data_IF_537375654937
#
_entry.id   IF_537375654937
#
_cell.length_a   1.000
_cell.length_b   1.000
_cell.length_c   1.000
_cell.angle_alpha   90.00
_cell.angle_beta   90.00
_cell.angle_gamma   90.00
#
_symmetry.space_group_name_H-M   'P 1'
#
loop_
_entity.id
_entity.type
_entity.pdbx_description
1 polymer ?
#
# COMPACT_ATOMS: atom_id res chain seq x y z
N UNK A 1 6.36 14.99 5.63
CA UNK A 1 5.16 14.18 5.94
C UNK A 1 6.02 13.62 7.50
N UNK A 2 5.31 12.83 8.35
CA UNK A 2 5.50 11.84 9.19
C UNK A 2 4.86 10.59 9.39
N UNK A 3 5.17 9.11 10.00
CA UNK A 3 4.46 7.84 9.59
C UNK A 3 3.80 8.05 10.11
N UNK A 4 2.97 8.88 11.15
CA UNK A 4 1.32 9.03 11.75
C UNK A 4 0.31 9.41 10.26
N UNK A 5 0.83 10.36 9.60
CA UNK A 5 0.58 11.31 8.34
C UNK A 5 0.58 10.25 7.15
N UNK A 6 1.56 9.68 6.97
CA UNK A 6 1.37 8.27 6.32
C UNK A 6 0.57 7.68 6.34
N UNK A 7 0.22 6.41 7.75
CA UNK A 7 -0.81 5.65 8.07
C UNK A 7 -2.10 6.20 7.68
N UNK A 8 -2.75 7.68 8.09
CA UNK A 8 -3.87 8.28 8.04
C UNK A 8 -3.87 8.58 6.19
N UNK A 9 -3.14 9.01 5.58
CA UNK A 9 -3.62 9.52 3.81
C UNK A 9 -3.53 8.26 3.08
N UNK A 10 -2.29 7.15 3.44
CA UNK A 10 -1.79 6.27 2.76
C UNK A 10 -3.05 5.60 2.85
N UNK A 11 -3.81 5.05 4.45
CA UNK A 11 -4.52 3.92 4.67
C UNK A 11 -5.82 4.85 4.03
N UNK A 12 -6.20 5.73 4.01
CA UNK A 12 -7.49 6.07 3.36
C UNK A 12 -6.98 6.47 1.93
N UNK A 13 -6.07 6.56 1.16
CA UNK A 13 -5.95 6.29 -0.28
C UNK A 13 -6.04 4.81 -0.73
N UNK A 14 -5.79 3.71 0.27
CA UNK A 14 -5.86 2.69 -0.31
C UNK A 14 -7.29 1.93 0.53
N UNK A 15 -8.00 2.77 1.36
CA UNK A 15 -9.57 2.59 1.12
C UNK A 15 -9.87 2.61 0.49
N UNK A 16 -10.41 3.89 -0.37
CA UNK A 16 -10.58 4.39 -1.56
C UNK A 16 -10.48 4.22 -2.68
N UNK A 17 -9.35 3.70 -3.31
CA UNK A 17 -8.35 2.24 -4.10
C UNK A 17 -9.37 1.15 -4.16
N UNK A 18 -9.63 0.46 -3.11
CA UNK A 18 -10.22 -0.68 -3.19
C UNK A 18 -11.60 -0.97 -3.45
N UNK A 19 -12.10 0.29 -2.39
CA UNK A 19 -13.84 0.51 -2.60
C UNK A 19 -13.95 0.38 -3.90
N UNK A 20 -13.06 1.76 -5.20
CA UNK A 20 -13.17 2.36 -6.60
C UNK A 20 -12.85 1.29 -7.45
N UNK A 21 -11.76 0.36 -6.84
CA UNK A 21 -11.68 -1.09 -7.82
C UNK A 21 -12.58 -2.28 -7.71
N UNK A 22 -13.66 -2.31 -6.79
CA UNK A 22 -14.72 -3.09 -6.81
C UNK A 22 -16.05 -2.70 -7.83
N UNK A 23 -15.66 -1.26 -8.15
CA UNK A 23 -16.71 -0.79 -8.85
C UNK A 23 -16.28 -1.01 -10.49
N UNK A 24 -17.29 -2.03 -11.25
CA UNK A 24 -16.72 -2.40 -12.41
C UNK A 24 -16.49 -0.96 -13.51
N UNK A 25 -15.43 -0.39 -13.05
CA UNK A 25 -14.76 0.87 -14.03
C UNK A 25 -13.02 0.09 -14.10
N UNK A 26 -12.65 -0.65 -12.89
CA UNK A 26 -11.15 -1.24 -13.08
C UNK A 26 -10.74 -2.22 -13.21
N UNK A 27 -11.45 -2.78 -14.65
CA UNK A 27 -11.53 -4.19 -14.81
C UNK A 27 -10.62 -4.60 -16.00
N UNK A 28 -10.11 -5.83 -15.72
CA UNK A 28 -9.01 -5.96 -16.84
C UNK A 28 -9.42 -6.00 -18.41
N UNK A 29 -11.03 -5.88 -19.07
CA UNK A 29 -11.72 -5.56 -19.75
C UNK A 29 -11.54 -4.08 -20.45
N UNK A 30 -11.69 -3.31 -19.21
CA UNK A 30 -12.41 -1.62 -19.35
C UNK A 30 -11.22 -1.21 -19.24
N UNK A 31 -10.00 -1.83 -18.28
CA UNK A 31 -8.66 -0.43 -18.21
C UNK A 31 -7.31 -1.69 -18.02
N UNK A 32 -7.02 -2.61 -19.20
CA UNK A 32 -6.12 -3.29 -19.39
C UNK A 32 -4.94 -3.15 -19.15
N UNK A 33 -4.79 -1.93 -18.48
CA UNK A 33 -3.28 -1.32 -18.30
C UNK A 33 -3.29 -0.88 -16.56
N UNK A 34 -4.74 -0.65 -15.60
CA UNK A 34 -4.80 -0.59 -14.42
C UNK A 34 -5.77 -1.31 -13.63
N UNK A 35 -6.17 -2.79 -13.33
CA UNK A 35 -6.97 -3.42 -13.12
C UNK A 35 -6.63 -3.79 -11.35
N UNK A 36 -7.66 -4.16 -10.53
CA UNK A 36 -7.45 -5.04 -9.69
C UNK A 36 -8.15 -5.96 -9.33
N UNK A 37 -8.03 -7.16 -8.97
CA UNK A 37 -8.56 -8.02 -8.83
C UNK A 37 -9.68 -8.12 -7.59
N UNK A 38 -10.78 -9.02 -7.41
CA UNK A 38 -11.08 -8.88 -5.64
C UNK A 38 -10.50 -9.09 -4.73
N UNK A 39 -9.64 -10.21 -4.59
CA UNK A 39 -8.60 -10.10 -3.91
C UNK A 39 -8.14 -9.39 -2.91
N UNK A 40 -7.37 -8.42 -4.36
CA UNK A 40 -6.37 -7.03 -3.88
C UNK A 40 -7.31 -5.94 -3.61
N UNK A 41 -8.28 -5.55 -3.93
CA UNK A 41 -9.40 -4.50 -3.32
C UNK A 41 -9.87 -4.89 -1.91
N UNK A 42 -10.00 -5.79 -1.93
CA UNK A 42 -10.52 -6.20 0.04
C UNK A 42 -8.95 -6.24 0.86
N UNK A 43 -7.84 -6.92 -0.24
CA UNK A 43 -6.61 -6.41 0.41
C UNK A 43 -6.30 -4.87 1.39
N UNK A 44 -6.84 -4.44 0.12
CA UNK A 44 -6.55 -2.79 -0.08
C UNK A 44 -7.20 -2.31 1.23
N UNK A 45 -8.79 -2.53 1.05
CA UNK A 45 -9.54 -2.30 2.15
C UNK A 45 -9.09 -2.23 3.22
N UNK A 46 -8.77 -3.39 3.77
CA UNK A 46 -8.18 -4.31 5.20
C UNK A 46 -7.01 -3.50 5.26
N UNK A 47 -6.42 -3.75 4.94
CA UNK A 47 -4.75 -2.87 5.25
C UNK A 47 -4.99 -1.43 5.47
N UNK A 48 -6.20 -1.10 4.88
CA UNK A 48 -6.16 0.82 4.92
C UNK A 48 -6.86 1.26 6.14
N UNK A 49 -8.03 0.32 6.14
CA UNK A 49 -8.58 0.63 7.78
C UNK A 49 -7.82 0.31 9.02
N UNK A 50 -6.67 -0.70 8.61
CA UNK A 50 -6.00 -1.35 9.82
C UNK A 50 -4.91 -0.29 9.39
N UNK A 51 -4.61 0.56 8.50
CA UNK A 51 -3.42 1.46 8.62
C UNK A 51 -3.76 3.22 9.95
N UNK A 52 -5.21 3.35 9.24
CA UNK A 52 -6.03 4.45 9.82
C UNK A 52 -5.94 3.90 11.16
N UNK A 53 -6.74 2.87 12.03
CA UNK A 53 -6.54 2.34 12.98
C UNK A 53 -5.79 2.43 13.91
N UNK A 54 -4.16 2.08 13.56
CA UNK A 54 -3.19 1.93 13.86
C UNK A 54 -2.23 3.34 14.28
N UNK A 55 -2.66 4.22 13.19
CA UNK A 55 -2.43 5.65 13.77
C UNK A 55 -3.01 6.78 14.71
N UNK A 56 -4.16 5.81 15.24
CA UNK A 56 -4.18 6.53 16.73
C UNK A 56 -4.44 5.16 17.85
N UNK A 57 -4.26 4.18 17.77
CA UNK A 57 -4.05 3.47 18.64
C UNK A 57 -2.86 3.14 18.71
N UNK A 58 -1.69 3.27 18.19
CA UNK A 58 -0.38 3.46 18.64
C UNK A 58 0.06 4.70 19.06
N UNK A 59 0.84 4.45 20.05
CA UNK A 59 1.29 6.11 21.18
C UNK A 59 2.65 6.12 20.70
N UNK A 60 3.74 5.25 20.50
CA UNK A 60 4.48 5.25 20.58
C UNK A 60 5.36 5.67 19.48
N UNK A 61 5.69 6.48 18.54
CA UNK A 61 6.33 7.21 17.52
C UNK A 61 7.27 6.06 16.53
N UNK A 62 8.25 5.52 17.90
CA UNK A 62 9.07 4.48 17.43
C UNK A 62 8.35 2.81 16.52
N UNK A 63 7.37 2.83 17.24
CA UNK A 63 6.78 1.57 16.63
C UNK A 63 5.50 2.18 15.65
N UNK A 64 4.87 3.47 15.37
CA UNK A 64 4.83 3.45 13.94
C UNK A 64 5.62 3.63 12.97
N UNK A 65 6.98 4.81 13.40
CA UNK A 65 7.92 4.77 12.65
C UNK A 65 8.41 2.97 11.57
N UNK A 66 8.28 1.53 12.28
CA UNK A 66 8.80 0.26 11.89
C UNK A 66 7.04 -0.45 11.30
N UNK A 67 6.64 -0.01 11.63
CA UNK A 67 5.54 -0.06 10.87
C UNK A 67 5.58 0.26 9.78
N UNK A 68 5.45 1.81 9.55
CA UNK A 68 5.54 2.35 8.24
C UNK A 68 6.45 1.63 7.40
N UNK A 69 7.82 1.52 7.92
CA UNK A 69 8.91 1.13 7.68
C UNK A 69 8.76 -0.63 7.05
N UNK A 70 7.74 -0.97 7.64
CA UNK A 70 7.88 -2.63 7.12
C UNK A 70 6.89 -3.07 5.90
N UNK A 71 5.42 -1.88 6.00
CA UNK A 71 4.41 -1.45 5.22
C UNK A 71 5.70 -0.80 4.22
N UNK A 72 6.49 -0.21 3.80
CA UNK A 72 7.62 0.15 2.83
C UNK A 72 8.16 -1.04 2.20
N UNK A 73 8.63 -2.10 2.73
CA UNK A 73 9.65 -3.19 2.65
C UNK A 73 8.45 -4.00 2.09
N UNK A 74 7.19 -4.48 2.58
CA UNK A 74 6.36 -4.98 1.86
C UNK A 74 5.93 -4.48 0.10
N UNK A 75 5.59 -3.26 0.44
CA UNK A 75 5.02 -2.24 -0.93
C UNK A 75 6.09 -2.77 -2.40
N UNK A 76 7.46 -2.21 -1.81
CA UNK A 76 8.29 -2.48 -2.76
C UNK A 76 8.55 -4.03 -3.05
N UNK A 77 8.46 -4.65 -2.52
CA UNK A 77 8.64 -6.20 -2.29
C UNK A 77 7.59 -6.69 -3.75
N UNK A 78 6.59 -6.63 -3.25
CA UNK A 78 5.29 -6.78 -4.61
C UNK A 78 5.54 -6.24 -5.27
N UNK A 79 5.72 -4.62 -5.51
CA UNK A 79 5.99 -3.81 -6.20
C UNK A 79 6.98 -4.32 -7.48
N UNK A 80 8.10 -5.19 -7.06
CA UNK A 80 9.01 -5.99 -7.83
C UNK A 80 8.73 -7.17 -8.23
N UNK A 81 8.15 -8.12 -7.26
CA UNK A 81 7.67 -9.51 -7.05
C UNK A 81 6.80 -9.17 -8.51
N UNK A 82 6.01 -8.52 -8.76
CA UNK A 82 4.80 -8.20 -9.47
C UNK A 82 5.37 -8.60 -11.01
N UNK A 83 6.29 -7.90 -11.37
CA UNK A 83 7.24 -7.81 -12.70
C UNK A 83 7.81 -8.89 -12.24
N UNK A 84 8.42 -9.87 -11.98
CA UNK A 84 8.40 -10.95 -11.81
C UNK A 84 7.58 -12.30 -12.58
N UNK A 85 6.65 -12.40 -11.65
CA UNK A 85 5.49 -12.97 -11.84
C UNK A 85 4.47 -12.77 -12.97
N UNK A 86 5.03 -10.95 -13.69
CA UNK A 86 4.38 -11.04 -14.98
C UNK A 86 4.34 -12.11 -15.75
N UNK A 87 3.02 -12.71 -16.50
CA UNK A 87 2.62 -13.09 -17.81
C UNK A 87 2.51 -14.39 -16.92
N UNK A 88 2.25 -15.09 -15.76
CA UNK A 88 2.16 -16.55 -15.11
C UNK A 88 0.38 -16.25 -15.05
N UNK A 89 0.08 -17.67 -15.19
CA UNK A 89 -1.62 -17.83 -14.80
C UNK A 89 -1.75 -17.37 -13.61
N UNK A 90 -2.91 -16.70 -13.92
CA UNK A 90 -3.40 -16.17 -12.90
C UNK A 90 -4.31 -17.15 -11.27
N UNK A 91 -4.43 -17.55 -10.26
CA UNK A 91 -4.03 -16.32 -9.49
C UNK A 91 -2.57 -16.47 -9.11
N UNK A 92 -1.74 -15.26 -9.90
CA UNK A 92 -0.19 -15.44 -9.15
C UNK A 92 0.22 -15.37 -8.16
N UNK A 93 -0.64 -14.79 -7.38
CA UNK A 93 0.39 -14.21 -6.03
C UNK A 93 -0.01 -15.13 -4.71
N UNK A 94 0.42 -16.04 -4.28
CA UNK A 94 0.26 -17.26 -3.40
C UNK A 94 -1.54 -17.57 -3.77
N UNK A 95 -1.59 -17.74 -4.87
CA UNK A 95 -3.26 -17.79 -5.12
C UNK A 95 -3.99 -16.79 -4.59
N UNK A 96 -4.00 -15.96 -4.36
CA UNK A 96 -4.73 -14.99 -3.72
C UNK A 96 -5.22 -13.59 -4.20
N UNK A 97 -4.51 -13.14 -5.32
CA UNK A 97 -4.50 -12.13 -6.27
C UNK A 97 -3.40 -12.28 -7.41
N UNK A 98 -3.74 -10.75 -8.17
CA UNK A 98 -3.43 -11.02 -9.30
C UNK A 98 -2.03 -9.99 -9.57
N UNK A 99 -1.12 -10.01 -9.24
CA UNK A 99 0.22 -9.17 -9.77
C UNK A 99 0.61 -8.86 -10.55
N UNK A 100 -0.22 -8.47 -12.17
CA UNK A 100 0.02 -8.52 -13.33
C UNK A 100 0.21 -7.25 -14.15
N UNK A 101 -1.20 -6.34 -13.48
CA UNK A 101 -0.91 -5.51 -14.28
C UNK A 101 0.30 -3.93 -13.91
N UNK A 102 0.97 -3.73 -14.78
CA UNK A 102 1.87 -2.95 -14.95
C UNK A 102 1.64 -1.93 -14.03
N UNK A 103 0.54 -1.15 -14.37
CA UNK A 103 0.67 0.29 -13.66
C UNK A 103 0.32 -0.14 -11.91
N UNK A 104 -0.09 -1.29 -11.15
CA UNK A 104 -0.59 -1.47 -10.04
C UNK A 104 0.95 -1.81 -9.48
N UNK A 105 1.97 -2.56 -10.32
CA UNK A 105 3.28 -3.16 -9.62
C UNK A 105 3.89 -1.75 -9.71
N UNK A 106 3.26 -0.83 -10.03
CA UNK A 106 4.51 0.66 -10.34
C UNK A 106 3.84 1.48 -8.89
N UNK A 107 2.51 1.13 -8.81
CA UNK A 107 1.35 1.68 -7.86
C UNK A 107 2.53 1.26 -6.36
N UNK A 108 2.39 -0.27 -6.44
CA UNK A 108 3.25 -0.47 -5.25
C UNK A 108 4.51 0.19 -5.13
N UNK A 109 5.22 -0.34 -5.79
CA UNK A 109 6.18 0.39 -6.02
C UNK A 109 6.68 1.76 -5.36
N UNK A 110 5.94 2.43 -5.76
CA UNK A 110 5.52 4.23 -5.31
C UNK A 110 5.22 4.37 -4.25
N UNK A 111 4.37 3.64 -3.54
CA UNK A 111 3.56 3.63 -2.25
C UNK A 111 4.98 3.43 -1.22
N UNK A 112 5.72 2.34 -1.75
CA UNK A 112 6.44 1.19 -0.77
C UNK A 112 7.47 2.38 -0.59
N UNK A 113 8.07 3.10 -1.77
CA UNK A 113 9.09 4.24 -1.39
C UNK A 113 8.91 5.68 -0.68
N UNK A 114 7.61 5.65 -0.69
CA UNK A 114 6.80 7.19 -0.12
C UNK A 114 6.82 6.83 1.25
N UNK A 115 6.29 5.09 1.87
CA UNK A 115 6.65 4.73 3.55
C UNK A 115 7.93 4.91 3.64
N UNK A 116 8.78 4.01 2.95
CA UNK A 116 10.39 4.33 3.38
C UNK A 116 10.66 5.78 3.84
N UNK A 117 10.06 6.54 2.48
CA UNK A 117 10.45 7.81 2.83
C UNK A 117 10.24 8.63 4.59
N UNK A 118 8.63 7.97 4.12
CA UNK A 118 7.92 8.54 5.61
C UNK A 118 8.43 8.17 7.11
N UNK A 119 8.85 6.93 7.06
CA UNK A 119 9.78 6.51 8.45
C UNK A 119 11.02 6.66 8.57
N UNK A 120 11.94 6.89 7.53
CA UNK A 120 13.10 7.47 7.86
C UNK A 120 13.88 8.98 7.56
N UNK A 121 13.06 9.83 6.64
CA UNK A 121 13.33 11.06 6.12
C UNK A 121 11.89 12.23 5.94
N UNK A 122 10.96 11.44 6.85
CA UNK A 122 9.92 12.35 6.84
C UNK A 122 10.45 13.21 8.19
N UNK A 123 9.94 14.52 8.02
CA UNK A 123 10.46 15.85 9.27
C UNK A 123 10.12 14.67 10.76
N UNK A 124 11.25 14.84 11.09
CA UNK A 124 11.37 14.31 12.88
C UNK A 124 10.44 15.41 13.56
N UNK A 125 9.16 14.95 13.91
CA UNK A 125 8.26 15.85 14.61
C UNK A 125 9.43 16.65 16.03
N UNK A 126 9.88 18.06 15.79
CA UNK A 126 10.36 18.60 16.78
C UNK A 126 9.92 18.24 18.12
N UNK A 127 11.17 17.49 18.69
CA UNK A 127 11.07 17.15 19.99
C UNK A 127 12.56 17.96 20.58
N UNK A 128 12.68 19.55 20.28
CA UNK A 128 13.66 19.65 20.52
C UNK A 128 13.29 21.06 21.42
N UNK A 129 12.57 20.65 22.99
CA UNK A 129 12.58 20.72 23.76
C UNK A 129 13.42 20.73 25.55
N UNK A 130 14.10 21.59 25.32
CA UNK A 130 14.61 22.01 26.71
C UNK A 130 15.78 22.86 26.13
#
# INVERSE_FOLDING_TARGET
MNPKQFLQIGGAILVVLGVVGLLPVFTKANTPWFYLDTGENVAHIGLGLVAIAASFVLTDPAMQKWLVAVVGVVGLFFGIYGFVVAGQPEPNTFGLANLESPADNILHFVVGAWALYAAFMGRASMSATA
#
